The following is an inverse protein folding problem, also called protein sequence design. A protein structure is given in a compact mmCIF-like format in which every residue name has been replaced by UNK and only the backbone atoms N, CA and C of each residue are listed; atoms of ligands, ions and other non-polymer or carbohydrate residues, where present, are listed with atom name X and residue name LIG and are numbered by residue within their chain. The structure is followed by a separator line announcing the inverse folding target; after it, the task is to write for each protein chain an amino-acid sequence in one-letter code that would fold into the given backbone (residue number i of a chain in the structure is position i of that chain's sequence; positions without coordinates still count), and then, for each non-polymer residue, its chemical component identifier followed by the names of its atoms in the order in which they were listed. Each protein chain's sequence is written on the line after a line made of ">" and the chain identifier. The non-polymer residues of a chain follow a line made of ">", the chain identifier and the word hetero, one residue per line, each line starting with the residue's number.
data_IF_162063707142
#
_entry.id   IF_162063707142
#
_cell.length_a   1.000
_cell.length_b   1.000
_cell.length_c   1.000
_cell.angle_alpha   90.00
_cell.angle_beta   90.00
_cell.angle_gamma   90.00
#
_symmetry.space_group_name_H-M   'P 1'
#
loop_
_entity.id
_entity.type
_entity.pdbx_description
1 polymer ?
#
# COMPACT_ATOMS: atom_id res chain seq x y z
N UNK A 1 31.22 -2.06 -7.31
CA UNK A 1 30.44 -3.47 -7.11
C UNK A 1 29.68 -3.39 -5.82
N UNK A 2 28.37 -2.93 -5.93
CA UNK A 2 27.61 -2.59 -4.39
C UNK A 2 27.46 -4.25 -3.58
N UNK A 3 27.93 -4.55 -2.47
CA UNK A 3 27.81 -5.53 -1.82
C UNK A 3 25.84 -5.11 -1.89
N UNK A 4 25.22 -6.13 -2.19
CA UNK A 4 23.79 -6.86 -1.54
C UNK A 4 24.21 -7.12 -0.28
N UNK A 5 23.53 -6.33 0.70
CA UNK A 5 23.29 -6.46 2.22
C UNK A 5 21.85 -7.59 2.02
N UNK A 6 22.33 -8.37 2.74
CA UNK A 6 21.79 -9.90 3.11
C UNK A 6 20.26 -8.95 3.91
N UNK A 7 19.18 -9.92 3.26
CA UNK A 7 17.85 -9.39 3.37
C UNK A 7 17.72 -10.05 5.08
N UNK A 8 16.56 -9.33 5.43
CA UNK A 8 16.18 -9.66 7.20
C UNK A 8 15.25 -11.19 7.09
N UNK A 9 14.95 -11.44 8.40
CA UNK A 9 13.76 -12.47 8.30
C UNK A 9 12.44 -11.77 7.96
N UNK A 10 12.18 -10.76 8.39
CA UNK A 10 10.77 -10.18 8.21
C UNK A 10 11.06 -10.13 6.39
N UNK A 11 11.89 -9.62 5.69
CA UNK A 11 11.91 -9.41 4.48
C UNK A 11 11.68 -10.69 3.81
N UNK A 12 12.37 -11.91 3.94
CA UNK A 12 12.49 -13.25 3.34
C UNK A 12 10.66 -14.08 3.64
N UNK A 13 10.43 -13.49 5.05
CA UNK A 13 8.92 -14.07 5.33
C UNK A 13 7.73 -13.31 4.48
N UNK A 14 8.17 -12.04 4.26
CA UNK A 14 7.12 -11.43 3.75
C UNK A 14 7.12 -11.65 2.11
N UNK A 15 8.41 -11.67 1.58
CA UNK A 15 8.78 -12.44 0.21
C UNK A 15 8.37 -13.77 -0.03
N UNK A 16 8.12 -14.40 0.75
CA UNK A 16 7.32 -15.57 1.12
C UNK A 16 5.93 -15.88 1.29
N UNK A 17 5.21 -14.60 2.06
CA UNK A 17 4.04 -14.73 2.00
C UNK A 17 3.29 -14.26 0.61
N UNK A 18 4.09 -13.29 -0.28
CA UNK A 18 3.53 -12.84 -1.39
C UNK A 18 3.52 -14.30 -2.34
N UNK A 19 4.88 -14.59 -2.24
CA UNK A 19 4.61 -15.99 -3.66
C UNK A 19 3.58 -17.08 -3.58
N UNK A 20 3.11 -17.27 -1.78
CA UNK A 20 1.84 -17.89 -1.50
C UNK A 20 0.71 -17.43 -2.23
N UNK A 21 0.39 -16.13 -1.99
CA UNK A 21 -0.88 -15.19 -2.97
C UNK A 21 -0.71 -15.98 -4.13
N UNK A 22 0.23 -15.77 -5.21
CA UNK A 22 0.14 -15.76 -6.70
C UNK A 22 -0.82 -16.86 -7.32
N UNK A 23 -1.13 -18.35 -6.57
CA UNK A 23 -1.79 -18.77 -7.20
C UNK A 23 -3.29 -18.66 -7.29
N UNK A 24 -3.83 -18.06 -6.20
CA UNK A 24 -5.00 -17.24 -5.79
C UNK A 24 -5.36 -16.14 -6.65
N UNK A 25 -4.30 -14.92 -6.80
CA UNK A 25 -4.61 -13.90 -7.32
C UNK A 25 -4.88 -14.16 -8.94
N UNK A 26 -3.82 -15.51 -9.56
CA UNK A 26 -3.85 -15.68 -10.64
C UNK A 26 -5.86 -15.71 -10.89
N UNK A 27 -6.09 -17.19 -9.94
CA UNK A 27 -7.62 -17.53 -10.37
C UNK A 27 -8.42 -16.62 -10.09
N UNK A 28 -8.16 -15.24 -9.82
CA UNK A 28 -9.09 -13.72 -9.58
C UNK A 28 -8.89 -13.14 -10.82
N UNK A 29 -8.23 -13.12 -11.58
CA UNK A 29 -7.64 -12.35 -12.94
C UNK A 29 -8.48 -12.35 -13.55
N UNK A 30 -10.10 -13.34 -14.02
CA UNK A 30 -10.84 -13.32 -15.47
C UNK A 30 -11.95 -12.23 -14.44
N UNK A 31 -11.91 -12.41 -12.93
CA UNK A 31 -12.86 -11.59 -12.39
C UNK A 31 -13.26 -10.62 -12.21
N UNK A 32 -11.62 -10.12 -12.17
CA UNK A 32 -10.90 -8.91 -11.73
C UNK A 32 -11.17 -7.97 -13.14
N UNK A 33 -11.11 -8.18 -14.49
CA UNK A 33 -10.99 -8.01 -15.88
C UNK A 33 -12.53 -7.79 -15.88
N UNK A 34 -13.37 -8.80 -15.76
CA UNK A 34 -14.75 -8.51 -16.33
C UNK A 34 -15.66 -7.77 -15.30
N UNK A 35 -15.28 -7.03 -14.03
CA UNK A 35 -15.55 -6.20 -13.36
C UNK A 35 -14.56 -4.93 -13.36
N UNK A 36 -13.47 -5.16 -13.72
CA UNK A 36 -12.65 -3.84 -13.88
C UNK A 36 -12.15 -3.22 -12.51
N UNK A 37 -12.04 -4.17 -11.83
CA UNK A 37 -11.79 -3.85 -10.33
C UNK A 37 -11.11 -5.22 -9.48
N UNK A 38 -10.05 -4.55 -8.83
CA UNK A 38 -9.35 -5.96 -7.98
C UNK A 38 -10.44 -6.22 -7.00
N UNK A 39 -10.96 -7.85 -6.69
CA UNK A 39 -11.13 -7.88 -5.58
C UNK A 39 -11.14 -7.33 -4.72
N UNK A 40 -12.11 -7.10 -3.73
CA UNK A 40 -11.64 -6.73 -1.94
C UNK A 40 -10.81 -7.79 -1.88
N UNK A 41 -11.29 -9.08 -2.05
CA UNK A 41 -10.86 -10.14 -1.25
C UNK A 41 -9.25 -10.12 -1.49
N UNK A 42 -8.83 -9.98 -2.72
CA UNK A 42 -7.53 -10.15 -2.53
C UNK A 42 -6.25 -8.82 -2.20
N UNK A 43 -7.36 -7.48 -1.74
CA UNK A 43 -6.53 -6.69 -1.02
C UNK A 43 -6.83 -7.14 0.37
N UNK A 44 -7.70 -7.93 1.20
CA UNK A 44 -8.19 -8.34 2.80
C UNK A 44 -6.77 -9.22 2.32
N UNK A 45 -6.75 -10.01 1.45
CA UNK A 45 -5.36 -11.09 1.42
C UNK A 45 -4.03 -10.31 1.69
N UNK A 46 -3.81 -9.23 0.62
CA UNK A 46 -2.67 -8.55 0.87
C UNK A 46 -2.26 -7.79 2.17
N UNK A 47 -3.25 -7.25 2.84
CA UNK A 47 -3.40 -6.85 4.47
C UNK A 47 -2.99 -8.16 5.39
N UNK A 48 -3.87 -8.97 5.02
CA UNK A 48 -3.68 -10.26 6.57
C UNK A 48 -2.70 -10.46 6.33
N UNK A 49 -1.78 -11.27 4.90
CA UNK A 49 -0.08 -11.18 5.06
C UNK A 49 0.44 -10.25 5.22
N UNK A 50 0.40 -8.80 6.09
CA UNK A 50 1.02 -7.83 6.50
C UNK A 50 1.45 -6.97 5.12
N UNK A 51 1.49 -7.28 3.54
CA UNK A 51 2.49 -6.64 2.68
C UNK A 51 2.13 -5.38 2.65
N UNK A 52 0.68 -4.97 2.69
CA UNK A 52 0.08 -3.25 2.81
C UNK A 52 1.27 -2.86 3.96
N UNK A 53 1.68 -3.33 4.97
CA UNK A 53 2.87 -2.67 5.67
C UNK A 53 4.29 -2.61 5.68
N UNK A 54 4.61 -3.17 4.72
CA UNK A 54 6.13 -3.83 4.21
C UNK A 54 6.94 -2.33 4.80
N UNK A 55 6.53 -1.02 4.24
CA UNK A 55 7.05 -0.08 4.02
C UNK A 55 6.51 0.91 5.71
N UNK A 56 5.79 0.31 5.88
CA UNK A 56 5.05 1.07 7.37
C UNK A 56 5.95 1.48 8.81
N UNK A 57 6.49 2.21 9.51
CA UNK A 57 6.95 2.05 10.51
C UNK A 57 7.22 1.23 11.77
N UNK A 58 7.56 1.08 12.33
CA UNK A 58 7.86 -0.27 13.45
C UNK A 58 6.98 -0.10 14.50
N UNK A 59 7.38 1.26 14.61
CA UNK A 59 6.88 1.71 15.52
C UNK A 59 5.30 2.58 15.46
N UNK A 60 4.74 1.82 14.31
CA UNK A 60 2.93 1.68 14.22
C UNK A 60 2.87 0.03 13.44
N UNK A 61 3.34 -0.50 13.97
CA UNK A 61 3.31 -1.94 13.83
C UNK A 61 3.58 -2.42 12.11
N UNK A 62 4.56 -1.75 11.36
CA UNK A 62 4.79 -2.30 9.95
C UNK A 62 6.18 -2.85 10.19
N UNK A 63 6.53 -3.11 8.98
CA UNK A 63 8.15 -3.81 8.88
C UNK A 63 9.22 -3.23 8.56
N UNK A 64 9.26 -1.64 8.17
CA UNK A 64 9.80 -1.06 7.74
C UNK A 64 11.07 -1.50 6.58
N UNK A 65 10.72 -2.61 5.76
CA UNK A 65 11.72 -2.87 4.78
C UNK A 65 12.23 -1.69 3.91
N UNK A 66 13.67 -2.89 3.64
CA UNK A 66 14.19 -2.05 2.26
C UNK A 66 13.30 -1.72 0.74
N UNK A 67 13.11 -0.59 0.22
CA UNK A 67 12.35 0.07 -0.36
C UNK A 67 12.73 -1.10 -1.68
N UNK A 68 13.91 -1.89 -1.98
CA UNK A 68 14.10 -2.74 -3.04
C UNK A 68 12.98 -3.95 -2.40
N UNK A 69 13.10 -4.93 -1.48
CA UNK A 69 12.38 -5.60 -0.91
C UNK A 69 10.68 -5.32 -1.23
N UNK A 70 10.28 -3.99 -0.78
CA UNK A 70 8.85 -3.66 -1.62
C UNK A 70 8.28 -4.46 -3.11
N UNK A 71 9.40 -3.82 -4.13
CA UNK A 71 9.29 -3.74 -5.28
C UNK A 71 9.58 -4.93 -5.61
N UNK A 72 10.16 -5.51 -4.79
CA UNK A 72 10.66 -7.78 -5.20
C UNK A 72 9.64 -7.72 -4.95
N UNK A 73 8.53 -8.16 -3.92
CA UNK A 73 6.65 -8.31 -3.37
C UNK A 73 5.98 -8.02 -4.44
N UNK A 74 6.35 -6.78 -5.05
CA UNK A 74 5.02 -6.50 -6.06
C UNK A 74 5.48 -6.94 -7.27
N UNK A 75 6.69 -7.35 -7.61
CA UNK A 75 6.95 -8.08 -9.05
C UNK A 75 6.64 -9.51 -9.11
N UNK A 76 6.66 -10.37 -7.50
CA UNK A 76 6.15 -11.46 -7.33
C UNK A 76 4.78 -11.40 -7.55
N UNK A 77 3.55 -10.64 -6.73
CA UNK A 77 2.35 -10.33 -6.92
C UNK A 77 1.86 -9.86 -8.38
N UNK A 78 2.68 -9.62 -9.72
CA UNK A 78 2.08 -9.43 -10.52
C UNK A 78 2.18 -10.45 -11.46
N UNK A 79 2.90 -11.72 -11.00
CA UNK A 79 2.96 -12.89 -11.74
C UNK A 79 1.72 -13.74 -11.68
N UNK A 80 1.04 -13.40 -10.45
CA UNK A 80 -0.61 -13.87 -10.14
C UNK A 80 -1.65 -12.55 -10.98
N UNK A 81 -1.33 -11.73 -10.92
CA UNK A 81 -2.32 -10.81 -11.35
C UNK A 81 -1.60 -9.19 -11.31
N UNK A 82 -1.52 -8.61 -12.22
CA UNK A 82 -0.78 -7.16 -12.51
C UNK A 82 -1.31 -5.63 -11.94
N UNK A 83 -2.98 -5.78 -12.09
CA UNK A 83 -4.07 -5.03 -11.50
C UNK A 83 -3.62 -5.15 -9.79
N UNK A 84 -3.49 -6.00 -9.33
CA UNK A 84 -3.59 -5.98 -7.72
C UNK A 84 -2.51 -6.30 -7.39
N UNK A 85 -0.91 -6.17 -7.99
CA UNK A 85 0.41 -5.94 -7.78
C UNK A 85 0.09 -4.16 -7.81
N UNK A 86 -0.78 -3.54 -8.87
CA UNK A 86 -0.61 -2.58 -9.26
C UNK A 86 -0.86 -1.35 -7.51
N UNK A 87 -2.24 -2.29 -7.65
CA UNK A 87 -3.04 -1.68 -6.43
C UNK A 87 -1.73 -1.91 -4.58
N UNK A 88 -1.45 -2.84 -5.11
CA UNK A 88 -0.27 -3.01 -3.98
C UNK A 88 0.64 -1.99 -3.79
N UNK A 89 1.43 -1.88 -5.02
CA UNK A 89 2.62 -0.45 -5.19
C UNK A 89 1.77 0.97 -4.85
N UNK A 90 0.77 1.26 -5.18
CA UNK A 90 0.01 2.30 -5.03
C UNK A 90 -0.28 2.63 -3.31
N UNK A 91 -0.77 1.87 -2.89
CA UNK A 91 -1.79 1.68 -1.42
C UNK A 91 0.00 1.55 -0.52
N UNK A 92 0.82 0.54 -0.74
CA UNK A 92 1.77 0.40 -0.43
C UNK A 92 2.73 1.20 0.05
N UNK A 93 3.08 2.21 -1.04
CA UNK A 93 3.98 3.35 -0.51
C UNK A 93 3.51 4.50 -0.25
N UNK A 94 2.25 4.34 0.47
CA UNK A 94 1.83 5.48 1.00
C UNK A 94 1.77 5.20 2.79
N UNK A 95 2.00 4.67 3.23
CA UNK A 95 2.90 4.24 4.43
C UNK A 95 4.42 4.93 4.70
N UNK A 96 5.19 4.51 3.86
CA UNK A 96 6.49 5.22 3.82
C UNK A 96 6.48 7.09 3.51
N UNK A 97 5.52 7.40 2.90
CA UNK A 97 5.36 8.80 2.84
C UNK A 97 4.55 9.19 3.98
N UNK A 98 3.72 8.69 4.52
CA UNK A 98 3.08 9.34 5.89
C UNK A 98 4.27 9.41 7.05
N UNK A 99 5.16 8.11 7.26
CA UNK A 99 6.20 8.52 7.83
C UNK A 99 7.50 9.79 7.51
N UNK A 100 7.27 10.39 6.85
CA UNK A 100 7.80 11.39 6.66
C UNK A 100 7.21 12.49 6.88
N UNK A 101 5.89 12.59 7.49
CA UNK A 101 5.06 13.45 8.16
C UNK A 101 5.49 13.74 9.72
N UNK A 102 5.38 14.73 10.71
CA UNK A 102 5.34 14.43 12.33
C UNK A 102 4.70 13.36 13.08
N UNK A 103 4.98 12.83 13.97
CA UNK A 103 4.76 12.05 14.36
C UNK A 103 3.51 12.09 14.99
N UNK A 104 2.72 13.23 15.24
CA UNK A 104 1.05 13.76 15.79
C UNK A 104 0.38 13.11 14.46
N UNK A 105 0.73 13.69 13.47
CA UNK A 105 -0.20 12.71 11.91
C UNK A 105 -0.03 11.55 11.78
N UNK A 106 1.30 11.04 11.76
CA UNK A 106 1.37 9.69 12.23
C UNK A 106 0.45 8.96 13.39
N UNK A 107 0.60 9.49 14.29
CA UNK A 107 -0.57 9.02 15.35
C UNK A 107 -2.11 9.16 15.12
N UNK A 108 -2.60 10.16 14.54
CA UNK A 108 -3.51 10.47 13.86
C UNK A 108 -4.57 9.59 12.79
N UNK A 109 -3.19 8.66 12.29
CA UNK A 109 -4.07 7.92 11.12
C UNK A 109 -3.63 6.26 11.88
N UNK A 110 -2.22 5.99 12.51
CA UNK A 110 -2.04 5.03 12.90
C UNK A 110 -2.29 4.42 14.40
N UNK A 111 -2.95 5.29 15.24
CA UNK A 111 -2.54 5.41 16.68
C UNK A 111 -4.05 4.55 17.61
N UNK A 112 -4.54 4.61 16.62
CA UNK A 112 -5.83 3.48 16.97
C UNK A 112 -5.73 1.98 16.15
N UNK A 113 -5.63 2.40 14.81
CA UNK A 113 -5.94 0.88 14.05
C UNK A 113 -4.13 1.15 12.97
N UNK A 114 -3.30 0.54 13.46
CA UNK A 114 -2.09 0.06 12.76
C UNK A 114 -2.72 -0.22 11.38
N UNK A 115 -3.81 -1.23 11.02
CA UNK A 115 -3.59 -1.47 9.72
C UNK A 115 -4.96 -0.58 8.92
N UNK A 116 -5.07 0.75 9.32
CA UNK A 116 -5.62 1.64 8.54
C UNK A 116 -5.05 1.63 7.13
N UNK A 117 -5.85 1.78 6.01
CA UNK A 117 -5.46 1.96 4.58
C UNK A 117 -5.36 3.28 3.91
N UNK A 118 -4.33 3.61 3.37
CA UNK A 118 -4.04 4.97 2.84
C UNK A 118 -4.16 4.80 1.67
N UNK A 119 -5.16 5.86 0.70
CA UNK A 119 -4.68 6.35 -0.83
C UNK A 119 -4.79 7.44 -1.13
N UNK A 120 -4.09 7.98 -2.02
CA UNK A 120 -4.16 9.68 -2.50
C UNK A 120 -4.08 9.79 -4.27
N UNK A 121 -4.60 10.75 -4.48
CA UNK A 121 -4.02 11.40 -5.76
C UNK A 121 -2.52 12.33 -5.44
N UNK A 122 -1.92 12.38 -6.87
CA UNK A 122 -0.81 13.43 -6.70
C UNK A 122 -1.40 14.37 -7.79
N UNK A 123 -2.63 14.50 -8.22
CA UNK A 123 -3.28 15.47 -9.36
C UNK A 123 -4.07 16.77 -8.60
N UNK A 124 -3.15 18.25 -8.25
CA UNK A 124 -3.44 19.10 -7.72
C UNK A 124 -4.55 19.80 -8.14
N UNK A 125 -5.84 18.61 -7.82
CA UNK A 125 -7.29 19.82 -8.24
C UNK A 125 -7.80 20.53 -7.42
N UNK A 126 -7.31 20.57 -6.37
CA UNK A 126 -7.99 21.24 -5.35
C UNK A 126 -8.51 22.86 -5.37
N UNK A 127 -9.03 23.39 -4.80
CA UNK A 127 -9.76 24.79 -4.07
C UNK A 127 -9.44 24.78 -3.15
N UNK A 128 -8.44 25.06 -2.32
CA UNK A 128 -8.06 25.28 -0.87
C UNK A 128 -8.31 26.84 -0.61
N UNK A 129 -8.70 26.51 0.40
CA UNK A 129 -9.35 28.25 1.65
C UNK A 129 -8.79 27.86 2.64
N UNK A 130 -7.98 29.01 3.12
CA UNK A 130 -7.17 29.08 4.78
C UNK A 130 -8.59 29.14 5.31
N UNK A 131 -8.67 28.47 6.77
CA UNK A 131 -10.33 29.12 7.56
C UNK A 131 -9.41 28.90 8.97
N UNK A 132 -10.10 29.39 9.74
CA UNK A 132 -9.71 29.60 11.24
C UNK A 132 -9.61 28.12 11.99
N UNK A 133 -8.42 27.71 12.25
CA UNK A 133 -7.77 26.62 12.71
C UNK A 133 -7.72 25.10 11.57
N UNK A 134 -7.74 25.83 10.27
CA UNK A 134 -7.49 24.66 9.55
C UNK A 134 -7.35 25.22 7.92
N UNK A 135 -7.83 24.56 6.75
CA UNK A 135 -8.16 24.22 5.56
C UNK A 135 -9.46 23.80 5.12
N UNK A 136 -10.22 24.91 4.08
CA UNK A 136 -11.24 24.18 3.63
C UNK A 136 -11.03 23.46 2.07
N UNK A 137 -10.65 22.45 1.87
CA UNK A 137 -10.39 21.76 0.39
C UNK A 137 -12.00 21.24 -0.22
N UNK A 138 -12.04 21.53 -1.37
CA UNK A 138 -13.07 21.41 -2.27
C UNK A 138 -12.44 20.51 -3.90
N UNK A 139 -13.22 20.09 -4.21
CA UNK A 139 -12.34 19.24 -5.67
C UNK A 139 -12.50 18.05 -5.98
N UNK A 140 -12.63 17.45 -7.14
CA UNK A 140 -12.94 16.52 -7.78
C UNK A 140 -11.09 15.60 -8.32
N UNK A 141 -11.26 14.26 -7.94
CA UNK A 141 -9.73 14.09 -8.13
C UNK A 141 -10.06 12.85 -9.13
N UNK A 142 -8.83 12.38 -9.98
CA UNK A 142 -8.80 10.88 -10.66
C UNK A 142 -7.96 10.04 -10.16
N UNK A 143 -7.51 8.84 -10.82
CA UNK A 143 -6.37 8.25 -10.66
C UNK A 143 -5.72 8.31 -8.75
N UNK A 144 -7.11 7.90 -8.47
CA UNK A 144 -6.56 8.07 -6.43
C UNK A 144 -6.72 6.12 -6.78
N UNK A 145 -6.21 5.14 -7.67
CA UNK A 145 -6.45 4.08 -7.22
C UNK A 145 -5.99 3.66 -6.26
N UNK A 146 -7.46 2.00 -5.69
CA UNK A 146 -7.48 1.50 -4.39
C UNK A 146 -8.19 2.55 -3.22
N UNK A 147 -8.61 3.48 -3.75
CA UNK A 147 -9.76 4.16 -3.07
C UNK A 147 -11.36 3.53 -2.79
N UNK A 148 -11.12 2.68 -3.15
CA UNK A 148 -12.58 1.84 -2.75
C UNK A 148 -12.21 0.74 -2.03
N UNK A 149 -11.24 0.85 -1.79
CA UNK A 149 -10.36 0.05 -0.19
C UNK A 149 -10.10 0.24 0.98
N UNK A 150 -9.88 1.69 0.77
CA UNK A 150 -9.61 3.15 2.38
C UNK A 150 -10.64 2.95 2.95
#
# INVERSE_FOLDING_TARGET
>A
MHSMREKTQDECDLLDRARRLVPMLKARTAQADKDLKVPVESVLELQSAGLLRALQPRAFGGYEVDPRTFFEIQTILAEGCMSTAWIYGVMGVHPWQLARYPIETQREVWGEDHSALICSTYMPAAQVTVVEGGYRISGRWGFSSGSEHC
#
